data_IF_324524106038
#
_entry.id   IF_324524106038
#
_cell.length_a   1.000
_cell.length_b   1.000
_cell.length_c   1.000
_cell.angle_alpha   90.00
_cell.angle_beta   90.00
_cell.angle_gamma   90.00
#
_symmetry.space_group_name_H-M   'P 1'
#
loop_
_entity.id
_entity.type
_entity.pdbx_description
1 polymer ?
#
# COMPACT_ATOMS: atom_id res chain seq x y z
N UNK A 1 11.20 10.97 25.58
CA UNK A 1 10.15 10.24 25.22
C UNK A 1 8.66 10.25 25.01
N UNK A 2 7.88 11.11 24.30
CA UNK A 2 6.49 11.40 24.46
C UNK A 2 6.14 10.22 23.79
N UNK A 3 5.23 9.34 24.91
CA UNK A 3 4.57 8.44 24.66
C UNK A 3 2.92 8.59 24.52
N UNK A 4 2.93 8.30 23.34
CA UNK A 4 1.23 8.46 22.50
C UNK A 4 0.63 7.23 23.19
N UNK A 5 -0.66 7.83 24.07
CA UNK A 5 -1.55 6.22 24.18
C UNK A 5 -2.84 6.71 23.45
N UNK A 6 -2.74 5.62 21.98
CA UNK A 6 -3.18 5.69 20.82
C UNK A 6 -4.02 4.40 21.08
N UNK A 7 -5.41 4.05 21.25
CA UNK A 7 -6.26 2.86 21.64
C UNK A 7 -5.98 2.26 20.28
N UNK A 8 -5.41 1.02 19.67
CA UNK A 8 -5.25 0.47 18.59
C UNK A 8 -5.62 -1.49 18.63
N UNK A 9 -5.97 -1.68 17.33
CA UNK A 9 -6.63 -2.93 17.40
C UNK A 9 -6.20 -3.31 16.49
N UNK A 10 -5.80 -4.88 16.12
CA UNK A 10 -5.18 -5.58 15.22
C UNK A 10 -6.06 -6.38 14.51
N UNK A 11 -6.35 -6.62 12.99
CA UNK A 11 -7.20 -7.72 12.43
C UNK A 11 -6.37 -8.31 11.69
N UNK A 12 -5.97 -9.98 11.53
CA UNK A 12 -5.10 -10.26 10.66
C UNK A 12 -5.63 -11.92 11.10
N UNK A 13 -4.98 -12.66 10.03
CA UNK A 13 -4.98 -13.84 10.21
C UNK A 13 -4.75 -15.30 11.47
N UNK A 14 -4.20 -14.34 12.14
CA UNK A 14 -4.30 -15.54 13.50
C UNK A 14 -4.92 -15.21 14.43
N UNK A 15 -5.69 -14.16 14.52
CA UNK A 15 -6.90 -13.52 15.54
C UNK A 15 -7.99 -14.02 15.02
N UNK A 16 -8.80 -14.74 16.55
CA UNK A 16 -9.82 -15.54 16.33
C UNK A 16 -10.85 -14.18 15.97
N UNK A 17 -12.02 -15.42 15.25
CA UNK A 17 -13.18 -14.67 14.90
C UNK A 17 -13.79 -13.77 15.94
N UNK A 18 -14.26 -13.97 16.82
CA UNK A 18 -14.94 -12.98 17.95
C UNK A 18 -13.75 -11.97 18.09
N UNK A 19 -12.53 -11.95 18.40
CA UNK A 19 -11.64 -11.17 18.39
C UNK A 19 -11.44 -9.91 17.52
N UNK A 20 -11.65 -10.67 16.32
CA UNK A 20 -12.07 -9.89 15.05
C UNK A 20 -13.03 -8.73 15.05
N UNK A 21 -13.90 -9.41 15.01
CA UNK A 21 -15.77 -8.68 15.41
C UNK A 21 -15.91 -7.88 16.73
N UNK A 22 -14.66 -7.79 17.58
CA UNK A 22 -14.71 -7.29 18.79
C UNK A 22 -14.01 -6.01 18.32
N UNK A 23 -13.10 -6.32 18.00
CA UNK A 23 -11.98 -4.85 17.26
C UNK A 23 -12.84 -4.19 16.37
N UNK A 24 -13.53 -4.57 14.98
CA UNK A 24 -14.36 -3.94 14.07
C UNK A 24 -15.71 -2.84 14.94
N UNK A 25 -16.47 -3.56 16.01
CA UNK A 25 -17.23 -3.09 16.17
C UNK A 25 -16.56 -2.26 17.55
N UNK A 26 -15.62 -2.17 18.01
CA UNK A 26 -14.88 -1.09 18.82
C UNK A 26 -14.49 -0.26 17.96
N UNK A 27 -14.28 -0.48 16.53
CA UNK A 27 -14.00 1.03 16.04
C UNK A 27 -14.95 1.47 15.43
N UNK A 28 -16.08 0.85 14.95
CA UNK A 28 -17.17 1.82 14.69
C UNK A 28 -18.16 2.34 15.86
N UNK A 29 -18.03 1.80 16.52
CA UNK A 29 -18.71 2.77 18.22
C UNK A 29 -17.70 3.93 18.68
N UNK A 30 -16.50 3.72 18.32
CA UNK A 30 -15.35 5.14 18.04
C UNK A 30 -14.43 4.70 19.30
N UNK A 31 -14.80 4.03 20.49
CA UNK A 31 -13.94 3.31 21.34
C UNK A 31 -12.82 2.70 21.09
N UNK A 32 -12.24 2.03 19.49
CA UNK A 32 -11.34 1.93 19.27
C UNK A 32 -11.00 3.29 18.46
N UNK A 33 -9.75 3.60 18.50
CA UNK A 33 -9.68 4.92 17.34
C UNK A 33 -8.50 4.77 15.79
N UNK A 34 -7.64 3.77 15.95
CA UNK A 34 -7.13 2.96 14.78
C UNK A 34 -7.31 1.40 15.07
N UNK A 35 -7.65 0.97 13.48
CA UNK A 35 -8.09 -0.42 13.09
C UNK A 35 -6.87 -0.81 12.26
N UNK A 36 -5.89 -1.59 12.62
CA UNK A 36 -4.37 -1.97 12.03
C UNK A 36 -5.02 -3.87 11.35
N UNK A 37 -5.36 -3.78 10.24
CA UNK A 37 -5.41 -4.51 9.18
C UNK A 37 -4.35 -4.81 8.37
N UNK A 38 -4.16 -6.37 8.13
CA UNK A 38 -3.59 -6.77 6.50
C UNK A 38 -4.37 -6.65 5.55
N UNK A 39 -4.49 -7.01 4.07
CA UNK A 39 -4.84 -6.84 3.14
C UNK A 39 -5.89 -7.88 3.03
N UNK A 40 -5.53 -8.92 3.29
CA UNK A 40 -6.60 -9.95 3.29
C UNK A 40 -7.40 -9.88 4.84
N UNK A 41 -7.20 -9.41 5.80
CA UNK A 41 -8.22 -9.04 6.87
C UNK A 41 -9.13 -8.31 6.56
N UNK A 42 -8.62 -7.05 5.71
CA UNK A 42 -9.24 -6.09 5.72
C UNK A 42 -10.66 -6.05 4.27
N UNK A 43 -10.22 -6.94 3.66
CA UNK A 43 -11.18 -7.34 1.93
C UNK A 43 -12.61 -7.58 2.28
N UNK A 44 -12.69 -8.26 3.68
CA UNK A 44 -14.27 -8.96 4.16
C UNK A 44 -14.82 -7.86 4.83
N UNK A 45 -14.28 -6.28 5.06
CA UNK A 45 -14.77 -5.47 6.19
C UNK A 45 -15.36 -4.66 5.56
N UNK A 46 -16.72 -4.19 5.71
CA UNK A 46 -17.39 -3.43 5.53
C UNK A 46 -17.68 -2.08 6.42
N UNK A 47 -16.54 -0.97 5.83
CA UNK A 47 -16.12 -0.08 6.91
C UNK A 47 -16.05 1.08 6.13
N UNK A 48 -17.33 2.21 5.57
CA UNK A 48 -17.94 2.89 4.68
C UNK A 48 -16.82 4.02 5.45
N UNK A 49 -16.60 5.02 4.45
CA UNK A 49 -16.32 6.64 4.76
C UNK A 49 -15.29 6.56 5.91
N UNK A 50 -14.57 6.37 5.78
CA UNK A 50 -13.46 6.42 6.51
C UNK A 50 -12.60 7.58 6.42
N UNK A 51 -12.55 8.64 7.79
CA UNK A 51 -11.59 10.09 7.27
C UNK A 51 -10.04 10.09 6.86
N UNK A 52 -9.28 9.11 7.28
CA UNK A 52 -8.44 8.43 7.16
C UNK A 52 -8.12 6.93 6.79
N UNK A 53 -6.90 7.15 5.78
CA UNK A 53 -6.85 5.61 5.87
C UNK A 53 -4.58 6.16 5.70
N UNK A 54 -3.97 4.90 6.17
CA UNK A 54 -2.87 5.28 6.64
C UNK A 54 -2.16 3.30 5.63
N UNK A 55 -1.78 3.94 4.58
CA UNK A 55 -0.34 2.88 4.37
C UNK A 55 0.54 2.98 5.16
N UNK A 56 0.95 1.83 6.10
CA UNK A 56 2.46 1.68 6.56
C UNK A 56 3.21 1.52 5.68
N UNK A 57 2.94 -0.04 4.64
CA UNK A 57 3.69 -0.45 3.38
C UNK A 57 2.69 0.09 2.11
N UNK A 58 3.71 -0.13 1.00
CA UNK A 58 3.53 0.15 -0.18
C UNK A 58 2.95 -1.38 -0.47
N UNK A 59 1.63 -1.08 -0.91
CA UNK A 59 1.32 -2.90 -1.70
C UNK A 59 2.12 -2.78 -3.53
N UNK A 60 2.63 -4.12 -3.76
CA UNK A 60 3.25 -4.42 -4.48
C UNK A 60 2.45 -4.51 -5.99
N UNK A 61 0.75 -4.68 -5.68
CA UNK A 61 0.18 -4.85 -7.04
C UNK A 61 -0.53 -3.35 -6.84
N UNK A 62 -0.60 -2.18 -7.58
CA UNK A 62 -1.28 -1.25 -7.64
C UNK A 62 -2.48 -0.93 -6.80
N UNK A 63 -3.13 -2.15 -7.67
CA UNK A 63 -5.13 -2.21 -8.12
C UNK A 63 -5.11 -2.07 -6.13
N UNK A 64 -4.31 -3.01 -5.28
CA UNK A 64 -4.48 -3.15 -3.89
C UNK A 64 -4.30 -1.53 -2.94
N UNK A 65 -3.71 -0.97 -3.86
CA UNK A 65 -3.46 0.39 -3.25
C UNK A 65 -4.98 1.65 -3.43
N UNK A 66 -5.38 1.19 -4.72
CA UNK A 66 -6.86 1.88 -4.92
C UNK A 66 -7.66 1.42 -4.55
N UNK A 67 -7.78 -0.01 -3.97
CA UNK A 67 -8.44 -0.81 -2.68
C UNK A 67 -8.51 -0.13 -1.61
N UNK A 68 -6.92 -0.48 -0.92
CA UNK A 68 -7.04 0.71 0.22
C UNK A 68 -7.44 1.94 0.26
N UNK A 69 -7.35 2.95 0.01
CA UNK A 69 -7.72 4.45 -0.78
C UNK A 69 -9.19 4.27 -0.44
N UNK A 70 -9.70 3.40 -1.53
CA UNK A 70 -11.04 3.50 -1.78
C UNK A 70 -12.03 3.80 -0.14
N UNK A 71 -11.45 2.93 0.76
CA UNK A 71 -12.39 3.24 1.92
C UNK A 71 -12.46 5.00 2.35
N UNK A 72 -12.11 5.44 1.97
CA UNK A 72 -11.97 7.14 2.27
C UNK A 72 -12.50 7.50 1.13
N UNK A 73 -13.23 8.96 1.39
CA UNK A 73 -13.50 10.38 0.75
C UNK A 73 -14.54 9.67 -0.67
N UNK A 74 -15.74 8.80 -0.12
CA UNK A 74 -16.48 8.81 -1.07
C UNK A 74 -18.27 9.34 -0.49
N UNK A 75 -18.54 9.97 -1.80
CA UNK A 75 -20.36 10.15 -1.41
C UNK A 75 -20.14 11.77 -1.08
N UNK A 76 -19.10 12.61 -1.55
CA UNK A 76 -19.19 13.61 -0.88
C UNK A 76 -18.84 13.96 0.27
N UNK A 77 -17.93 12.52 1.12
CA UNK A 77 -17.09 13.07 2.60
C UNK A 77 -15.99 13.44 1.73
N UNK A 78 -15.28 14.55 2.42
CA UNK A 78 -13.43 14.54 2.44
C UNK A 78 -13.19 13.79 3.27
N UNK A 79 -11.76 12.73 2.67
CA UNK A 79 -10.75 11.82 3.11
C UNK A 79 -9.82 11.97 2.58
N UNK A 80 -8.73 11.40 3.67
CA UNK A 80 -7.44 11.76 3.59
C UNK A 80 -6.68 10.34 3.51
N UNK A 81 -5.93 10.23 2.75
CA UNK A 81 -4.87 8.48 2.55
C UNK A 81 -3.42 9.21 2.67
N UNK A 82 -2.44 8.60 3.54
CA UNK A 82 -1.38 8.85 3.55
C UNK A 82 -0.23 7.38 3.47
N UNK A 83 0.97 7.65 2.60
CA UNK A 83 1.36 6.39 2.95
C UNK A 83 2.92 6.73 3.24
N UNK A 84 3.54 5.89 3.68
CA UNK A 84 5.11 5.60 4.31
C UNK A 84 5.38 4.80 3.07
N UNK A 85 6.64 5.72 2.59
CA UNK A 85 7.47 5.31 1.47
C UNK A 85 8.40 5.19 1.87
N UNK A 86 9.38 3.69 1.59
CA UNK A 86 10.68 3.58 1.52
C UNK A 86 11.49 4.02 0.59
N UNK A 87 13.24 3.61 0.49
CA UNK A 87 13.52 4.14 -0.73
C UNK A 87 12.92 2.79 -1.48
N UNK A 88 13.08 1.88 -0.74
CA UNK A 88 13.08 0.25 -1.88
C UNK A 88 11.58 0.08 -2.60
N UNK A 89 10.74 0.85 -1.54
CA UNK A 89 9.18 0.83 -1.96
C UNK A 89 8.64 1.71 -3.13
N UNK A 90 10.29 2.77 -3.70
CA UNK A 90 9.71 4.13 -4.66
C UNK A 90 9.49 3.17 -6.38
N UNK A 91 9.61 1.71 -6.59
CA UNK A 91 9.69 1.12 -7.81
C UNK A 91 7.57 0.97 -7.88
N UNK A 92 7.14 0.88 -6.74
CA UNK A 92 5.56 0.36 -6.07
C UNK A 92 5.07 1.77 -6.25
N UNK A 93 5.86 3.03 -5.69
CA UNK A 93 5.31 4.02 -6.04
C UNK A 93 5.00 5.04 -7.52
N UNK A 94 5.90 4.50 -8.04
CA UNK A 94 5.95 5.06 -9.56
C UNK A 94 4.82 4.00 -10.54
N UNK A 95 4.80 3.11 -10.20
CA UNK A 95 3.56 1.55 -10.73
C UNK A 95 2.04 2.19 -9.94
N UNK A 96 1.94 2.51 -8.93
CA UNK A 96 1.02 3.16 -7.99
C UNK A 96 0.41 4.42 -9.60
N UNK A 97 1.35 5.37 -9.24
CA UNK A 97 0.98 6.68 -9.93
C UNK A 97 0.97 6.71 -11.52
N UNK A 98 1.55 5.15 -11.98
CA UNK A 98 1.20 5.40 -13.50
C UNK A 98 0.06 4.44 -13.61
N UNK A 99 -0.73 4.33 -12.46
CA UNK A 99 -2.04 3.03 -12.80
C UNK A 99 -3.45 4.32 -12.44
N UNK A 100 -2.81 5.32 -11.45
CA UNK A 100 -3.48 6.52 -11.15
C UNK A 100 -3.47 7.06 -12.34
N UNK A 101 -2.51 7.48 -12.78
CA UNK A 101 -2.54 8.85 -13.74
C UNK A 101 -2.12 10.19 -12.90
N UNK A 102 -2.05 10.02 -11.40
CA UNK A 102 -1.74 11.41 -10.82
C UNK A 102 -0.37 11.23 -10.22
N UNK A 103 0.24 12.17 -9.98
CA UNK A 103 1.44 12.30 -9.00
C UNK A 103 1.17 12.51 -7.87
N UNK A 104 1.51 11.25 -6.92
CA UNK A 104 0.89 11.66 -5.13
C UNK A 104 2.21 12.85 -4.92
N UNK A 105 1.68 13.82 -3.81
CA UNK A 105 2.29 14.81 -3.69
C UNK A 105 3.22 14.26 -2.13
N UNK A 106 4.10 14.16 -2.15
CA UNK A 106 5.14 13.67 -0.78
C UNK A 106 5.94 14.85 -0.09
N UNK A 107 6.37 14.44 0.97
CA UNK A 107 7.40 15.50 2.06
C UNK A 107 8.35 14.50 2.64
N UNK A 108 9.17 14.61 2.89
CA UNK A 108 10.27 14.54 3.66
C UNK A 108 10.25 15.01 5.26
N UNK A 109 9.49 14.13 6.57
CA UNK A 109 9.58 14.55 7.59
C UNK A 109 11.03 15.32 8.41
N UNK A 110 10.70 16.38 8.86
CA UNK A 110 12.10 16.55 10.02
C UNK A 110 12.51 15.15 10.55
N UNK A 111 13.48 15.15 10.58
CA UNK A 111 14.51 13.88 10.89
C UNK A 111 14.40 12.59 10.41
N UNK A 112 14.18 12.56 9.24
CA UNK A 112 13.81 11.67 8.39
C UNK A 112 14.55 11.96 7.37
N UNK A 113 15.43 12.52 7.23
CA UNK A 113 16.20 12.68 5.78
C UNK A 113 16.90 11.50 5.38
N UNK A 114 16.83 11.33 4.23
CA UNK A 114 17.70 10.02 3.70
C UNK A 114 19.38 10.60 3.18
N UNK A 115 20.04 9.48 3.59
CA UNK A 115 21.30 9.38 3.66
C UNK A 115 21.56 9.35 2.35
N UNK A 116 22.35 10.14 1.65
CA UNK A 116 22.65 9.73 0.31
C UNK A 116 23.56 8.90 -0.34
N UNK A 117 24.24 8.34 0.78
CA UNK A 117 24.87 6.71 0.66
C UNK A 117 23.69 5.65 0.36
N UNK A 118 22.29 5.71 0.77
CA UNK A 118 21.72 4.78 0.86
C UNK A 118 20.77 4.63 -0.43
N UNK A 119 20.75 5.80 -1.07
CA UNK A 119 20.10 6.13 -2.47
C UNK A 119 20.34 4.91 -3.36
N UNK A 120 19.33 3.83 -3.99
CA UNK A 120 19.76 2.46 -4.31
C UNK A 120 19.73 3.25 -5.88
N UNK A 121 20.94 2.62 -6.82
CA UNK A 121 21.13 2.85 -7.47
C UNK A 121 20.07 2.90 -8.82
N UNK A 122 19.14 3.78 -9.94
CA UNK A 122 18.21 3.26 -10.22
C UNK A 122 18.19 2.03 -11.26
N UNK A 123 17.34 1.08 -11.23
CA UNK A 123 17.24 -0.38 -11.73
C UNK A 123 17.73 -0.74 -13.16
N UNK A 124 18.85 -0.89 -13.58
CA UNK A 124 19.06 -0.82 -14.86
C UNK A 124 18.12 -2.21 -15.21
N UNK A 125 17.27 -1.78 -15.74
CA UNK A 125 16.24 -2.50 -16.68
C UNK A 125 16.86 -3.48 -17.54
N UNK A 126 16.93 -4.78 -17.06
CA UNK A 126 17.27 -6.05 -17.99
C UNK A 126 16.70 -6.19 -18.94
N UNK A 127 17.56 -5.57 -20.09
CA UNK A 127 16.96 -5.79 -21.34
C UNK A 127 17.21 -6.96 -21.57
N UNK A 128 15.65 -7.83 -21.91
CA UNK A 128 15.63 -9.42 -22.46
C UNK A 128 15.97 -9.45 -23.94
N UNK A 129 16.91 -10.08 -23.94
CA UNK A 129 17.53 -10.34 -25.01
C UNK A 129 16.02 -11.71 -25.61
N UNK A 130 15.54 -10.82 -26.61
CA UNK A 130 14.92 -11.64 -27.07
C UNK A 130 15.92 -12.35 -28.41
N UNK A 131 15.94 -13.79 -27.72
CA UNK A 131 16.13 -14.81 -28.41
C UNK A 131 15.88 -15.14 -29.93
N UNK A 132 16.51 -14.83 -30.94
CA UNK A 132 16.37 -15.09 -32.51
C UNK A 132 16.37 -16.20 -32.68
N UNK A 133 14.75 -16.99 -32.91
CA UNK A 133 15.05 -18.49 -33.56
C UNK A 133 15.29 -18.21 -34.74
N UNK A 134 16.49 -18.75 -34.97
CA UNK A 134 16.86 -19.02 -36.55
C UNK A 134 15.84 -20.01 -36.93
N UNK A 135 15.26 -19.93 -38.01
CA UNK A 135 14.63 -20.93 -39.10
C UNK A 135 15.30 -21.63 -40.03
N UNK A 136 16.02 -22.85 -39.80
CA UNK A 136 16.52 -23.35 -40.71
C UNK A 136 15.45 -24.03 -41.83
N UNK A 137 15.23 -23.49 -42.83
CA UNK A 137 14.67 -24.13 -43.94
C UNK A 137 15.78 -25.55 -44.09
N UNK A 138 15.04 -26.45 -44.58
CA UNK A 138 15.14 -27.56 -44.84
C UNK A 138 15.04 -27.17 -46.55
N UNK A 139 16.07 -27.61 -47.28
CA UNK A 139 15.88 -27.92 -48.55
C UNK A 139 15.62 -29.16 -49.16
N UNK A 140 14.80 -29.22 -49.72
CA UNK A 140 14.22 -30.65 -50.64
C UNK A 140 15.05 -30.81 -51.70
N UNK A 141 15.85 -31.84 -51.93
CA UNK A 141 16.11 -32.24 -53.02
C UNK A 141 15.04 -33.76 -53.61
#
# INVERSE_FOLDING_TARGET
MINFSINAKAIHGNKSQTARTAALAGFKDGSVNVLVATDIAARGIDIPLLPHVVNFELPNIPEDYVHRIGRTGRAGSNGEAISLVSIDEYAYLKDIEKLIKLKIPSSIPEGFELDPKIIPAPDKKKKNSSQKKSNKRFGKS
#
